data_IF_951399157591
#
_entry.id   IF_951399157591
#
_cell.length_a   1.000
_cell.length_b   1.000
_cell.length_c   1.000
_cell.angle_alpha   90.00
_cell.angle_beta   90.00
_cell.angle_gamma   90.00
#
_symmetry.space_group_name_H-M   'P 1'
#
loop_
_entity.id
_entity.type
_entity.pdbx_description
1 polymer ?
#
# COMPACT_ATOMS: atom_id res chain seq x y z
N UNK A 1 17.22 8.99 5.18
CA UNK A 1 16.77 9.74 6.38
C UNK A 1 16.18 10.95 5.91
N UNK A 2 16.48 11.51 5.17
CA UNK A 2 15.78 13.39 4.54
C UNK A 2 14.52 13.04 3.84
N UNK A 3 14.24 11.89 2.87
CA UNK A 3 13.21 11.61 1.95
C UNK A 3 12.26 11.12 2.93
N UNK A 4 12.60 10.87 3.87
CA UNK A 4 11.24 9.85 4.93
C UNK A 4 10.77 11.64 5.68
N UNK A 5 11.79 11.94 6.05
CA UNK A 5 11.10 13.58 7.33
C UNK A 5 10.78 13.63 6.16
N UNK A 6 11.46 14.42 4.84
CA UNK A 6 10.31 14.98 4.45
C UNK A 6 8.66 15.01 3.81
N UNK A 7 8.13 13.45 3.74
CA UNK A 7 6.87 13.05 3.93
C UNK A 7 6.04 13.27 4.66
N UNK A 8 6.99 13.70 5.79
CA UNK A 8 5.77 14.30 7.01
C UNK A 8 5.96 15.83 7.53
N UNK A 9 6.40 16.43 6.52
CA UNK A 9 7.08 17.74 6.10
C UNK A 9 5.37 18.98 5.70
N UNK A 10 5.00 19.48 6.26
CA UNK A 10 4.03 20.43 6.06
C UNK A 10 4.41 20.82 4.52
N UNK A 11 3.51 21.12 3.88
CA UNK A 11 3.56 21.48 2.37
C UNK A 11 4.14 19.89 1.12
N UNK A 12 4.76 19.06 1.38
CA UNK A 12 5.17 17.42 0.84
C UNK A 12 3.84 17.25 -0.79
N UNK A 13 4.87 18.11 -2.01
CA UNK A 13 3.78 17.27 -2.84
C UNK A 13 4.79 16.33 -4.25
N UNK A 14 5.31 15.52 -3.09
CA UNK A 14 6.49 14.62 -4.01
C UNK A 14 6.82 14.74 -4.83
N UNK A 15 7.60 16.10 -5.16
CA UNK A 15 9.17 16.26 -6.01
C UNK A 15 9.97 16.30 -5.22
N UNK A 16 11.16 16.36 -5.91
CA UNK A 16 12.36 16.41 -5.75
C UNK A 16 12.90 17.58 -5.08
N UNK A 17 12.62 18.30 -5.50
CA UNK A 17 13.07 19.91 -4.70
C UNK A 17 12.16 19.41 -3.21
N UNK A 18 11.13 18.94 -2.94
CA UNK A 18 10.67 19.06 -1.55
C UNK A 18 11.59 18.19 -0.59
N UNK A 19 12.56 17.26 -1.27
CA UNK A 19 13.05 16.23 -0.42
C UNK A 19 14.51 17.22 -0.17
N UNK A 20 14.80 18.08 -1.09
CA UNK A 20 15.94 18.93 -1.32
C UNK A 20 15.74 20.10 0.00
N UNK A 21 14.18 20.97 -0.07
CA UNK A 21 14.14 21.74 0.87
C UNK A 21 14.38 21.22 2.34
N UNK A 22 14.19 20.08 2.67
CA UNK A 22 14.46 19.34 3.72
C UNK A 22 15.89 18.73 4.10
N UNK A 23 16.54 18.84 3.52
CA UNK A 23 17.61 18.28 3.67
C UNK A 23 19.21 19.24 2.96
N UNK A 24 20.37 18.57 3.46
CA UNK A 24 21.69 19.10 3.11
C UNK A 24 22.13 18.63 2.02
N UNK A 25 21.35 17.80 1.20
CA UNK A 25 21.52 17.27 0.41
C UNK A 25 20.88 18.02 -1.00
N UNK A 26 22.24 18.31 -2.40
CA UNK A 26 21.27 18.63 -3.22
C UNK A 26 20.45 17.91 -4.08
N UNK A 27 19.08 18.36 -5.01
CA UNK A 27 18.28 17.70 -5.45
C UNK A 27 18.93 16.71 -6.49
N UNK A 28 19.92 16.41 -6.77
CA UNK A 28 20.36 15.86 -7.47
C UNK A 28 21.16 14.62 -7.21
N UNK A 29 21.40 15.09 -5.71
CA UNK A 29 21.80 13.38 -5.03
C UNK A 29 20.91 13.16 -4.56
N UNK A 30 19.57 13.54 -4.41
CA UNK A 30 18.66 12.80 -3.91
C UNK A 30 17.94 11.75 -5.18
N UNK A 31 18.12 12.34 -6.30
CA UNK A 31 17.69 12.15 -7.27
C UNK A 31 18.57 10.62 -8.13
N UNK A 32 19.81 10.78 -7.60
CA UNK A 32 21.31 10.10 -7.77
C UNK A 32 20.29 8.75 -6.92
N UNK A 33 20.41 9.00 -6.15
CA UNK A 33 20.23 8.22 -4.41
C UNK A 33 18.69 7.10 -4.78
N UNK A 34 17.47 7.91 -5.33
CA UNK A 34 16.34 6.86 -5.90
C UNK A 34 16.92 6.29 -7.20
N UNK A 35 17.62 6.84 -8.41
CA UNK A 35 17.30 6.03 -9.51
C UNK A 35 18.80 5.19 -9.34
N UNK A 36 20.28 5.48 -9.41
CA UNK A 36 21.44 4.36 -9.26
C UNK A 36 21.67 4.22 -7.88
N UNK A 37 21.71 4.97 -6.76
CA UNK A 37 21.94 4.82 -5.55
C UNK A 37 22.06 3.66 -5.22
N UNK A 38 23.19 2.90 -4.82
CA UNK A 38 23.84 1.63 -4.17
C UNK A 38 23.30 1.11 -3.15
N UNK A 39 22.20 1.40 -2.91
CA UNK A 39 21.30 0.55 -1.76
C UNK A 39 20.61 -0.61 -2.06
N UNK A 40 20.48 -1.21 -1.33
CA UNK A 40 19.79 -2.68 -1.74
C UNK A 40 18.33 -2.38 -1.35
N UNK A 41 17.36 -2.37 -1.82
CA UNK A 41 15.85 -1.81 -2.40
C UNK A 41 15.54 -3.29 -1.78
N UNK A 42 16.00 -4.18 -2.33
CA UNK A 42 15.19 -5.88 -2.12
C UNK A 42 15.29 -6.16 -0.56
N UNK A 43 16.21 -5.50 0.02
CA UNK A 43 16.63 -5.91 1.31
C UNK A 43 15.72 -5.40 2.44
N UNK A 44 15.65 -3.95 2.32
CA UNK A 44 14.42 -3.11 2.97
C UNK A 44 13.47 -3.85 2.98
N UNK A 45 12.84 -4.32 1.61
CA UNK A 45 11.84 -4.42 1.00
C UNK A 45 11.08 -5.96 2.06
N UNK A 46 12.72 -6.64 1.65
CA UNK A 46 12.30 -8.24 2.84
C UNK A 46 11.82 -7.73 4.52
N UNK A 47 12.65 -7.23 4.98
CA UNK A 47 13.13 -6.45 6.21
C UNK A 47 11.52 -6.08 6.64
N UNK A 48 11.00 -5.17 5.90
CA UNK A 48 10.02 -4.48 5.77
C UNK A 48 8.50 -5.43 5.84
N UNK A 49 8.86 -6.49 4.93
CA UNK A 49 7.91 -8.09 4.94
C UNK A 49 7.61 -8.91 6.28
N UNK A 50 9.07 -9.02 6.66
CA UNK A 50 9.17 -9.98 7.66
C UNK A 50 8.63 -9.37 9.49
N UNK A 51 9.21 -7.52 9.06
CA UNK A 51 8.25 -6.84 10.59
C UNK A 51 6.59 -7.23 10.23
N UNK A 52 6.21 -6.96 9.36
CA UNK A 52 4.82 -7.24 9.06
C UNK A 52 4.38 -8.53 9.75
N UNK A 53 4.97 -9.44 9.19
CA UNK A 53 4.74 -11.07 9.26
C UNK A 53 4.69 -10.93 11.14
N UNK A 54 6.00 -10.59 11.26
CA UNK A 54 6.42 -10.70 12.87
C UNK A 54 5.00 -10.12 13.70
N UNK A 55 4.83 -8.79 13.44
CA UNK A 55 3.60 -8.40 14.33
C UNK A 55 2.53 -8.74 14.39
N UNK A 56 2.33 -9.57 12.84
CA UNK A 56 0.85 -9.85 12.46
C UNK A 56 0.04 -10.83 13.29
N UNK A 57 1.25 -12.10 13.04
CA UNK A 57 1.40 -13.37 13.38
C UNK A 57 1.60 -13.55 14.74
N UNK A 58 2.42 -12.73 15.42
CA UNK A 58 2.52 -12.64 17.09
C UNK A 58 1.20 -12.52 17.30
N UNK A 59 0.55 -11.25 17.42
CA UNK A 59 -0.36 -10.84 17.21
C UNK A 59 -2.18 -11.52 17.09
N UNK A 60 -1.44 -12.49 16.29
CA UNK A 60 -2.69 -13.61 15.98
C UNK A 60 -2.67 -14.63 16.83
N UNK A 61 -1.40 -15.08 17.14
CA UNK A 61 -0.89 -16.13 17.99
C UNK A 61 -1.86 -15.81 19.95
N UNK A 62 -0.98 -14.68 19.84
CA UNK A 62 -1.89 -14.16 20.99
C UNK A 62 -3.14 -14.13 21.98
N UNK A 63 -3.99 -13.75 20.68
CA UNK A 63 -5.21 -13.13 20.48
C UNK A 63 -6.48 -14.41 19.74
N UNK A 64 -5.68 -15.30 19.59
CA UNK A 64 -6.59 -16.45 18.81
C UNK A 64 -7.37 -15.44 17.71
N UNK A 65 -7.17 -14.59 16.92
CA UNK A 65 -8.28 -13.61 16.01
C UNK A 65 -7.50 -14.17 14.68
N UNK A 66 -8.45 -14.37 14.09
CA UNK A 66 -8.03 -14.71 12.36
C UNK A 66 -7.07 -13.40 11.86
N UNK A 67 -6.38 -14.04 10.76
CA UNK A 67 -5.05 -13.21 10.16
C UNK A 67 -6.10 -12.88 8.91
N UNK A 68 -6.04 -11.89 8.45
CA UNK A 68 -6.97 -11.34 6.88
C UNK A 68 -5.25 -10.81 6.18
N UNK A 69 -5.73 -11.51 5.28
CA UNK A 69 -4.80 -11.33 3.99
C UNK A 69 -5.29 -10.01 3.04
N UNK A 70 -5.58 -9.09 2.51
CA UNK A 70 -6.47 -8.30 1.64
C UNK A 70 -5.34 -7.65 0.37
N UNK A 71 -6.01 -7.98 -0.54
CA UNK A 71 -5.89 -7.63 -1.69
C UNK A 71 -6.66 -6.80 -2.73
N UNK A 72 -6.26 -5.89 -3.05
CA UNK A 72 -6.61 -4.67 -3.94
C UNK A 72 -5.93 -3.76 -4.85
N UNK A 73 -6.42 -3.76 -5.77
CA UNK A 73 -5.05 -2.44 -6.42
C UNK A 73 -5.92 -0.85 -6.37
N UNK A 74 -4.56 -0.10 -6.72
CA UNK A 74 -4.32 1.22 -7.08
C UNK A 74 -4.24 1.57 -8.27
N UNK A 75 -4.77 3.10 -8.70
CA UNK A 75 -4.04 3.69 -9.71
C UNK A 75 -3.83 4.98 -9.09
N UNK A 76 -2.00 5.70 -9.29
CA UNK A 76 -1.37 6.63 -8.95
C UNK A 76 -1.72 7.41 -10.57
N UNK A 77 -2.59 8.14 -10.36
CA UNK A 77 -2.83 9.44 -11.77
C UNK A 77 -2.36 10.32 -11.64
N UNK A 78 -1.86 10.10 -13.19
CA UNK A 78 -0.74 10.92 -13.45
C UNK A 78 -1.11 11.86 -15.03
N UNK A 79 -0.82 12.86 -15.55
CA UNK A 79 -1.10 14.15 -16.47
C UNK A 79 -0.54 13.18 -17.71
N UNK A 80 -0.78 12.93 -18.95
CA UNK A 80 -0.06 12.13 -20.03
C UNK A 80 0.54 13.28 -20.42
N UNK A 81 2.38 13.12 -20.51
CA UNK A 81 2.73 13.71 -21.35
C UNK A 81 2.58 14.23 -22.48
N UNK A 82 2.91 15.23 -23.12
CA UNK A 82 2.59 15.61 -24.63
C UNK A 82 3.58 14.76 -25.59
N UNK A 83 3.31 13.49 -26.62
CA UNK A 83 4.10 13.28 -27.46
C UNK A 83 5.40 13.60 -28.08
N UNK A 84 5.45 15.08 -28.04
CA UNK A 84 6.90 15.58 -27.80
C UNK A 84 8.06 15.62 -26.56
N UNK A 85 7.64 14.83 -25.31
CA UNK A 85 7.84 14.84 -24.05
C UNK A 85 9.50 14.53 -24.36
N UNK A 86 10.40 14.64 -23.88
CA UNK A 86 11.66 14.12 -23.93
C UNK A 86 11.77 13.15 -23.07
N UNK A 87 11.46 13.34 -21.61
CA UNK A 87 11.18 12.34 -20.65
C UNK A 87 9.73 12.01 -20.89
N UNK A 88 9.21 11.13 -20.62
CA UNK A 88 8.42 10.47 -20.96
C UNK A 88 8.49 9.11 -19.76
N UNK A 89 7.13 9.46 -18.81
CA UNK A 89 6.49 8.69 -17.81
C UNK A 89 6.90 6.96 -18.16
N UNK A 90 7.72 6.36 -17.38
CA UNK A 90 8.19 4.61 -17.70
C UNK A 90 6.98 4.54 -17.28
N UNK A 91 6.38 3.07 -17.49
CA UNK A 91 5.61 2.31 -16.96
C UNK A 91 4.40 2.56 -16.40
N UNK A 92 3.88 4.08 -17.32
CA UNK A 92 3.00 4.72 -17.20
C UNK A 92 1.85 4.29 -18.39
N UNK A 93 0.81 3.82 -17.48
CA UNK A 93 -0.45 3.09 -18.97
C UNK A 93 -1.63 3.88 -18.94
N UNK A 94 -2.48 3.38 -19.51
CA UNK A 94 -4.06 3.87 -19.52
C UNK A 94 -4.85 2.30 -18.91
N UNK A 95 -5.36 2.91 -17.98
CA UNK A 95 -5.96 2.04 -16.64
C UNK A 95 -7.38 2.43 -16.98
N UNK A 96 -7.97 0.91 -17.02
CA UNK A 96 -9.92 1.27 -16.68
C UNK A 96 -10.66 1.62 -14.74
N UNK A 97 -10.14 3.09 -14.64
CA UNK A 97 -10.77 3.03 -13.60
C UNK A 97 -12.24 3.21 -13.15
N UNK A 98 -12.51 1.78 -12.34
CA UNK A 98 -14.24 1.90 -12.07
C UNK A 98 -14.61 3.12 -10.84
N UNK A 99 -13.85 3.79 -10.02
CA UNK A 99 -14.10 5.07 -9.91
C UNK A 99 -14.56 6.30 -10.48
N UNK A 100 -13.26 6.63 -11.54
CA UNK A 100 -13.84 7.58 -12.53
C UNK A 100 -14.88 7.48 -13.51
N UNK A 101 -15.11 6.04 -13.43
CA UNK A 101 -15.85 5.38 -14.98
C UNK A 101 -15.28 5.56 -16.39
N UNK A 102 -13.71 5.86 -16.26
CA UNK A 102 -13.50 6.25 -17.42
C UNK A 102 -11.98 5.54 -17.34
N UNK A 103 -11.19 5.41 -18.68
CA UNK A 103 -10.04 5.59 -18.64
C UNK A 103 -9.10 6.08 -17.54
N UNK A 104 -8.10 6.05 -17.19
CA UNK A 104 -6.94 7.04 -16.31
C UNK A 104 -5.75 6.67 -16.74
N UNK A 105 -5.10 7.42 -16.93
CA UNK A 105 -3.09 7.11 -17.31
C UNK A 105 -2.60 7.56 -15.89
N UNK A 106 -1.49 6.41 -15.61
CA UNK A 106 -0.63 6.57 -14.62
C UNK A 106 -0.14 4.70 -14.12
N UNK A 107 0.82 4.97 -12.75
CA UNK A 107 1.12 4.23 -12.80
C UNK A 107 -0.10 2.91 -11.96
N UNK A 108 0.04 1.67 -11.95
CA UNK A 108 -1.20 0.70 -10.90
C UNK A 108 0.10 0.52 -10.35
N UNK A 109 -0.51 -0.15 -8.90
CA UNK A 109 -0.08 -0.55 -8.16
C UNK A 109 -0.96 -1.71 -7.39
N UNK A 110 -0.58 -2.91 -7.28
CA UNK A 110 -1.06 -3.93 -6.05
C UNK A 110 -0.85 -3.98 -4.81
N UNK A 111 -1.72 -3.81 -4.49
CA UNK A 111 -1.41 -4.02 -2.61
C UNK A 111 -2.30 -5.53 -2.04
N UNK A 112 -1.00 -5.86 -1.15
CA UNK A 112 -1.52 -6.91 -0.15
C UNK A 112 -1.11 -6.24 1.06
N UNK A 113 -2.20 -6.35 1.91
CA UNK A 113 -2.20 -5.77 3.21
C UNK A 113 -2.56 -7.11 4.40
N UNK A 114 -1.68 -7.22 5.42
CA UNK A 114 -2.12 -8.26 6.03
C UNK A 114 -2.72 -7.44 7.86
N UNK A 115 -3.50 -7.85 8.37
CA UNK A 115 -4.77 -7.68 9.37
C UNK A 115 -4.73 -8.59 10.45
N UNK A 116 -4.56 -8.67 11.85
CA UNK A 116 -5.07 -8.88 12.81
C UNK A 116 -5.62 -8.37 14.10
N UNK A 117 -6.78 -7.96 14.62
CA UNK A 117 -7.28 -7.63 15.74
C UNK A 117 -7.02 -6.04 15.47
N UNK A 118 -7.64 -5.02 14.51
CA UNK A 118 -7.85 -4.27 14.23
C UNK A 118 -6.25 -3.50 13.57
N UNK A 119 -4.50 -4.04 14.05
CA UNK A 119 -3.60 -3.69 13.23
C UNK A 119 -3.84 -4.09 12.04
N UNK A 120 -3.57 -3.57 10.66
CA UNK A 120 -3.87 -3.43 9.43
C UNK A 120 -2.28 -2.88 8.63
N UNK A 121 -1.66 -3.49 7.99
CA UNK A 121 -0.13 -2.99 7.86
C UNK A 121 0.22 -3.85 6.31
N UNK A 122 1.01 -2.70 5.46
CA UNK A 122 0.44 -2.56 3.86
C UNK A 122 2.02 -4.31 4.10
N UNK A 123 1.86 -5.30 3.48
CA UNK A 123 2.95 -6.40 3.42
C UNK A 123 3.57 -6.30 2.18
N UNK A 124 2.69 -5.83 0.91
CA UNK A 124 3.20 -5.76 0.02
C UNK A 124 2.82 -4.44 -1.56
N UNK A 125 3.26 -4.00 -1.86
CA UNK A 125 3.37 -2.63 -2.74
C UNK A 125 3.89 -2.48 -3.99
N UNK A 126 2.96 -3.32 -5.20
CA UNK A 126 3.71 -3.75 -6.26
C UNK A 126 3.06 -2.89 -7.54
N UNK A 127 4.22 -2.17 -8.24
CA UNK A 127 3.95 -2.08 -9.86
C UNK A 127 3.46 -2.62 -10.65
N UNK A 128 2.39 -2.37 -11.04
CA UNK A 128 2.32 -3.71 -12.30
C UNK A 128 2.93 -2.69 -13.72
N UNK A 129 3.14 -3.46 -14.33
CA UNK A 129 3.91 -2.88 -15.78
C UNK A 129 3.37 -3.35 -17.12
N UNK A 130 2.39 -4.96 -16.70
CA UNK A 130 1.76 -5.17 -17.56
C UNK A 130 2.59 -6.55 -18.50
N UNK A 131 3.94 -6.60 -18.01
CA UNK A 131 5.03 -7.54 -18.67
C UNK A 131 4.08 -8.97 -17.46
N UNK A 132 3.47 -8.97 -16.31
CA UNK A 132 2.79 -10.10 -15.97
C UNK A 132 1.70 -9.72 -15.68
N UNK A 133 0.56 -10.71 -15.02
CA UNK A 133 -0.73 -10.14 -14.78
C UNK A 133 -0.81 -9.91 -13.09
N UNK A 134 -1.80 -9.17 -12.99
CA UNK A 134 -2.06 -8.54 -11.72
C UNK A 134 -2.18 -10.37 -10.91
N UNK A 135 -2.98 -10.99 -11.23
CA UNK A 135 -3.05 -12.49 -10.38
C UNK A 135 -1.92 -13.32 -10.35
N UNK A 136 -0.77 -13.33 -11.17
CA UNK A 136 0.81 -13.77 -11.20
C UNK A 136 1.19 -12.54 -10.14
N UNK A 137 1.45 -11.84 -9.85
CA UNK A 137 1.60 -10.71 -8.83
C UNK A 137 1.77 -11.12 -7.54
N UNK A 138 0.04 -11.63 -7.48
CA UNK A 138 -0.61 -11.61 -6.29
C UNK A 138 -0.26 -12.99 -5.75
N UNK A 139 -0.16 -14.20 -6.76
CA UNK A 139 0.26 -15.57 -6.48
C UNK A 139 1.36 -15.45 -6.29
N UNK A 140 2.13 -15.05 -6.57
CA UNK A 140 4.05 -15.23 -6.65
C UNK A 140 4.18 -14.29 -4.37
N UNK A 141 3.71 -13.34 -4.38
CA UNK A 141 3.38 -12.41 -3.07
C UNK A 141 2.63 -13.97 -2.47
N UNK A 142 1.64 -14.51 -2.46
CA UNK A 142 1.14 -15.64 -1.58
C UNK A 142 2.00 -16.46 -1.60
N UNK A 143 2.74 -17.00 -2.36
CA UNK A 143 3.86 -17.89 -2.36
C UNK A 143 4.85 -17.50 -0.85
N UNK A 144 5.40 -16.67 -1.27
CA UNK A 144 6.01 -15.94 0.10
C UNK A 144 5.74 -16.25 1.02
N UNK A 145 4.09 -15.86 1.28
CA UNK A 145 3.54 -15.80 2.68
C UNK A 145 3.58 -16.99 3.49
N UNK A 146 3.96 -17.29 4.51
CA UNK A 146 4.07 -18.07 5.61
C UNK A 146 2.78 -18.83 6.09
N UNK A 147 2.02 -20.61 6.40
CA UNK A 147 1.36 -20.45 6.54
C UNK A 147 0.84 -20.18 7.99
N UNK A 148 -0.21 -19.21 8.54
CA UNK A 148 -0.43 -18.98 9.64
C UNK A 148 -1.19 -19.71 10.55
N UNK A 149 -1.21 -19.69 11.75
CA UNK A 149 -1.24 -20.99 13.14
C UNK A 149 -2.80 -21.02 13.51
N UNK A 150 -3.31 -19.65 12.96
CA UNK A 150 -4.58 -19.79 12.98
C UNK A 150 -5.14 -19.40 11.68
N UNK A 151 -6.91 -19.58 11.87
CA UNK A 151 -7.81 -19.37 10.89
C UNK A 151 -7.68 -18.01 10.58
N UNK A 152 -7.63 -18.13 9.19
CA UNK A 152 -7.03 -17.01 7.81
C UNK A 152 -8.12 -16.76 6.72
N UNK A 153 -8.13 -15.62 6.71
CA UNK A 153 -8.95 -15.35 5.27
C UNK A 153 -8.01 -14.56 4.14
N UNK A 154 -8.47 -14.55 3.42
CA UNK A 154 -8.09 -13.52 1.76
C UNK A 154 -9.47 -13.05 1.32
N UNK A 155 -9.49 -11.76 1.68
CA UNK A 155 -10.18 -10.52 1.38
C UNK A 155 -10.04 -10.00 0.20
N UNK A 156 -10.99 -10.22 -0.96
CA UNK A 156 -10.51 -9.36 -2.03
C UNK A 156 -11.87 -9.04 -2.89
N UNK A 157 -11.53 -8.09 -4.09
CA UNK A 157 -13.04 -8.55 -4.83
C UNK A 157 -13.15 -8.69 -5.91
N UNK A 158 -13.64 -8.94 -6.34
CA UNK A 158 -14.15 -9.90 -7.90
C UNK A 158 -13.81 -9.99 -8.97
N UNK A 159 -12.46 -8.81 -9.25
CA UNK A 159 -11.70 -9.10 -9.63
C UNK A 159 -10.27 -10.13 -9.73
N UNK A 160 -10.07 -10.35 -8.52
CA UNK A 160 -9.63 -11.17 -7.91
C UNK A 160 -9.70 -12.94 -7.70
N UNK A 161 -11.28 -12.66 -7.89
CA UNK A 161 -11.96 -14.47 -7.07
C UNK A 161 -11.15 -15.24 -8.76
N UNK A 162 -10.25 -15.86 -8.32
CA UNK A 162 -10.00 -16.73 -9.55
C UNK A 162 -9.49 -18.08 -8.89
N UNK A 163 -9.60 -19.57 -9.46
CA UNK A 163 -9.44 -20.21 -9.04
C UNK A 163 -7.63 -20.21 -8.79
N UNK A 164 -6.72 -19.78 -9.60
CA UNK A 164 -5.35 -19.74 -9.39
C UNK A 164 -5.19 -19.16 -7.84
N UNK A 165 -6.03 -17.92 -7.30
CA UNK A 165 -5.79 -17.08 -6.55
C UNK A 165 -6.04 -18.16 -5.39
N UNK A 166 -7.36 -18.79 -5.01
CA UNK A 166 -7.85 -19.55 -4.36
C UNK A 166 -7.37 -20.80 -3.75
N UNK A 167 -6.67 -21.56 -5.26
CA UNK A 167 -5.85 -22.62 -4.72
C UNK A 167 -4.69 -22.09 -3.99
N UNK A 168 -3.94 -21.08 -4.24
CA UNK A 168 -2.57 -20.95 -3.55
C UNK A 168 -2.77 -20.39 -2.68
N UNK A 169 -4.04 -19.84 -2.36
CA UNK A 169 -4.26 -19.12 -0.84
C UNK A 169 -4.86 -20.32 -0.24
N UNK A 170 -5.43 -21.54 -0.47
CA UNK A 170 -6.03 -22.65 0.05
C UNK A 170 -4.59 -23.38 0.59
N UNK A 171 -3.39 -23.61 -0.21
CA UNK A 171 -2.64 -24.34 0.19
C UNK A 171 -1.46 -23.73 1.24
N UNK A 172 -1.80 -22.06 1.32
CA UNK A 172 -0.94 -21.63 2.09
C UNK A 172 -2.24 -21.62 3.82
N UNK A 173 -3.30 -22.18 3.81
CA UNK A 173 -4.48 -22.09 4.80
C UNK A 173 -5.30 -20.89 4.66
N UNK A 174 -5.18 -20.12 3.66
CA UNK A 174 -6.30 -19.06 4.02
C UNK A 174 -7.28 -19.34 3.32
N UNK A 175 -8.68 -19.37 3.77
CA UNK A 175 -9.68 -19.16 3.02
C UNK A 175 -10.10 -17.86 2.54
N UNK A 176 -10.72 -18.20 1.57
CA UNK A 176 -11.29 -16.93 0.42
C UNK A 176 -12.51 -16.49 0.87
N UNK A 177 -12.83 -14.57 0.99
CA UNK A 177 -13.82 -14.48 0.87
C UNK A 177 -14.19 -13.83 0.04
N UNK A 178 -14.80 -13.33 -1.18
CA UNK A 178 -14.52 -12.19 -2.19
C UNK A 178 -16.07 -11.99 -2.65
N UNK A 179 -15.73 -11.30 -3.02
CA UNK A 179 -17.52 -10.62 -4.52
C UNK A 179 -16.90 -11.83 -5.45
N UNK A 180 -18.24 -11.93 -5.73
CA UNK A 180 -18.51 -12.47 -7.36
C UNK A 180 -19.77 -11.81 -8.18
N UNK A 181 -19.31 -11.30 -9.28
CA UNK A 181 -20.13 -11.07 -10.47
C UNK A 181 -21.51 -12.19 -10.23
N UNK A 182 -22.71 -11.50 -10.50
CA UNK A 182 -24.05 -12.28 -10.60
C UNK A 182 -23.92 -13.37 -12.01
N UNK A 183 -23.18 -12.35 -13.02
CA UNK A 183 -22.96 -13.17 -14.35
C UNK A 183 -22.00 -14.58 -14.51
N UNK A 184 -21.43 -14.79 -13.34
CA UNK A 184 -20.56 -15.71 -13.62
C UNK A 184 -20.91 -17.16 -13.46
N UNK A 185 -20.21 -17.94 -14.17
CA UNK A 185 -20.43 -19.26 -14.15
C UNK A 185 -19.85 -19.93 -13.37
N UNK A 186 -21.01 -20.74 -13.02
CA UNK A 186 -19.81 -21.73 -11.82
C UNK A 186 -20.67 -22.99 -12.49
N UNK A 187 -20.00 -24.54 -11.84
CA UNK A 187 -19.70 -25.76 -12.16
C UNK A 187 -20.25 -26.94 -10.99
N UNK A 188 -21.26 -26.38 -9.82
CA UNK A 188 -21.76 -27.38 -9.04
C UNK A 188 -22.22 -28.26 -9.52
N UNK A 189 -21.47 -29.56 -8.97
CA UNK A 189 -21.91 -31.20 -9.34
C UNK A 189 -21.48 -30.87 -10.91
N UNK A 190 -20.96 -30.54 -11.52
CA UNK A 190 -20.73 -30.38 -13.04
C UNK A 190 -21.51 -30.02 -13.95
N UNK A 191 -22.56 -29.09 -13.53
CA UNK A 191 -23.40 -28.71 -14.33
C UNK A 191 -23.08 -27.01 -14.25
N UNK A 192 -23.28 -26.16 -15.33
CA UNK A 192 -23.39 -25.09 -15.89
C UNK A 192 -24.10 -24.40 -15.28
N UNK A 193 -23.84 -23.44 -14.10
CA UNK A 193 -25.29 -22.68 -13.84
C UNK A 193 -24.60 -21.36 -13.61
N UNK A 194 -25.03 -20.29 -14.06
CA UNK A 194 -25.19 -18.76 -13.64
C UNK A 194 -25.07 -18.43 -12.02
N UNK A 195 -24.60 -17.64 -11.44
CA UNK A 195 -24.20 -17.62 -10.32
C UNK A 195 -25.25 -17.50 -9.34
N UNK A 196 -26.39 -16.36 -10.19
CA UNK A 196 -27.51 -15.70 -9.90
C UNK A 196 -29.06 -16.96 -9.83
N UNK A 197 -27.97 -17.75 -10.77
CA UNK A 197 -29.40 -19.10 -10.56
C UNK A 197 -29.25 -20.06 -9.05
N UNK A 198 -27.86 -20.23 -9.24
CA UNK A 198 -27.21 -20.98 -8.20
C UNK A 198 -27.66 -20.32 -6.22
N UNK A 199 -27.59 -18.86 -6.80
CA UNK A 199 -28.21 -17.92 -5.75
C UNK A 199 -29.47 -18.22 -4.97
N UNK A 200 -30.55 -18.20 -6.03
CA UNK A 200 -31.53 -18.25 -6.33
C UNK A 200 -32.29 -19.47 -5.38
N UNK A 201 -31.64 -20.41 -6.13
CA UNK A 201 -31.66 -21.97 -5.01
C UNK A 201 -31.28 -22.00 -4.02
N UNK A 202 -29.91 -21.61 -3.66
CA UNK A 202 -29.70 -21.58 -2.23
C UNK A 202 -30.12 -20.79 -1.58
N UNK A 203 -31.04 -20.00 -1.34
CA UNK A 203 -31.81 -19.13 -0.61
C UNK A 203 -33.08 -19.81 -0.13
N UNK A 204 -33.37 -20.84 -0.62
CA UNK A 204 -34.29 -21.39 -0.19
C UNK A 204 -34.23 -22.23 0.84
N UNK A 205 -32.60 -22.99 1.29
CA UNK A 205 -32.46 -23.62 2.25
C UNK A 205 -31.76 -23.49 3.85
N UNK A 206 -32.66 -22.59 4.62
CA UNK A 206 -31.95 -22.65 5.75
C UNK A 206 -31.29 -23.70 6.99
N UNK A 207 -30.27 -24.33 6.16
CA UNK A 207 -29.32 -25.24 6.81
C UNK A 207 -28.17 -24.63 6.85
N UNK A 208 -27.75 -23.81 8.10
CA UNK A 208 -25.94 -23.37 8.56
C UNK A 208 -26.00 -22.74 7.73
N UNK A 209 -25.97 -22.79 6.23
CA UNK A 209 -25.55 -21.49 5.26
C UNK A 209 -25.65 -20.35 5.14
N UNK A 210 -26.65 -19.79 5.81
CA UNK A 210 -26.93 -18.00 6.05
C UNK A 210 -26.26 -17.98 6.92
N UNK A 211 -26.15 -18.68 8.05
CA UNK A 211 -25.40 -18.32 9.73
C UNK A 211 -23.86 -18.51 9.38
N UNK A 212 -23.74 -19.21 8.27
CA UNK A 212 -21.97 -18.57 8.06
C UNK A 212 -21.74 -17.50 6.81
N UNK A 213 -23.10 -17.24 5.89
CA UNK A 213 -22.39 -16.35 5.14
C UNK A 213 -22.83 -15.18 5.64
N UNK A 214 -23.53 -14.90 6.67
CA UNK A 214 -23.53 -13.32 7.45
C UNK A 214 -22.69 -13.63 8.49
N UNK A 215 -21.97 -14.50 9.06
CA UNK A 215 -21.01 -14.28 9.42
C UNK A 215 -19.51 -13.93 8.67
N UNK A 216 -19.18 -14.43 7.64
CA UNK A 216 -18.33 -13.78 6.23
C UNK A 216 -18.68 -12.73 6.11
N UNK A 217 -19.21 -12.47 5.67
CA UNK A 217 -20.00 -11.37 5.45
C UNK A 217 -19.72 -10.12 6.54
N UNK A 218 -19.19 -10.31 7.60
CA UNK A 218 -18.86 -9.45 8.55
C UNK A 218 -17.57 -9.36 8.73
N UNK A 219 -17.01 -10.26 8.28
CA UNK A 219 -15.44 -10.65 8.27
C UNK A 219 -15.16 -9.67 6.52
N UNK A 220 -15.78 -9.77 5.43
CA UNK A 220 -15.84 -9.14 4.62
C UNK A 220 -15.81 -7.16 4.57
N UNK A 221 -16.08 -6.81 5.39
CA UNK A 221 -16.08 -5.46 5.78
C UNK A 221 -14.47 -5.50 6.24
N UNK A 222 -13.92 -6.28 6.74
CA UNK A 222 -12.40 -5.58 6.69
C UNK A 222 -11.48 -5.61 5.18
N UNK A 223 -12.17 -6.15 4.59
CA UNK A 223 -11.45 -4.88 3.30
C UNK A 223 -11.42 -3.73 2.51
N UNK A 224 -12.03 -3.16 3.67
CA UNK A 224 -12.06 -1.49 3.34
C UNK A 224 -10.96 -1.11 4.33
N UNK A 225 -10.49 -1.64 4.62
CA UNK A 225 -8.79 -1.30 5.35
C UNK A 225 -7.84 -1.31 3.93
N UNK A 226 -7.99 -1.59 3.10
CA UNK A 226 -7.05 -1.45 1.94
C UNK A 226 -7.42 -0.07 1.27
N UNK A 227 -8.42 0.34 1.26
CA UNK A 227 -9.15 1.76 0.94
C UNK A 227 -8.47 3.09 1.11
N UNK A 228 -9.00 2.99 2.79
CA UNK A 228 -8.18 3.42 3.94
C UNK A 228 -6.80 3.86 3.63
N UNK A 229 -6.06 2.76 3.45
CA UNK A 229 -4.34 2.50 3.08
C UNK A 229 -4.20 3.32 1.84
N UNK A 230 -5.24 3.25 0.75
CA UNK A 230 -4.70 3.62 -0.78
C UNK A 230 -4.92 5.33 0.09
N UNK A 231 -5.80 5.80 0.66
CA UNK A 231 -6.67 7.36 0.45
C UNK A 231 -5.47 8.01 1.30
N UNK A 232 -5.08 7.33 2.56
CA UNK A 232 -3.65 7.73 3.54
C UNK A 232 -2.85 8.52 2.53
N UNK A 233 -2.62 6.87 1.41
CA UNK A 233 -0.96 7.33 0.65
C UNK A 233 -1.27 8.18 -0.33
N UNK A 234 -2.56 8.50 -0.59
CA UNK A 234 -3.22 9.15 -1.82
C UNK A 234 -2.70 10.71 -1.04
N UNK A 235 -3.52 11.25 0.14
CA UNK A 235 -3.67 11.96 0.93
C UNK A 235 -2.53 12.80 1.74
N UNK A 236 -1.88 11.83 1.92
CA UNK A 236 -0.52 12.50 3.16
C UNK A 236 0.86 12.07 2.29
N UNK A 237 1.02 11.05 1.92
CA UNK A 237 2.44 10.64 1.35
C UNK A 237 2.47 10.77 -0.13
N UNK A 238 1.44 11.62 -1.09
CA UNK A 238 1.87 12.07 -2.38
C UNK A 238 1.70 10.62 -3.34
N UNK A 239 1.03 9.94 -3.04
CA UNK A 239 0.89 8.68 -3.89
C UNK A 239 0.53 9.04 -5.33
N UNK A 240 -0.09 9.93 -5.63
CA UNK A 240 -0.67 10.43 -6.63
C UNK A 240 0.09 11.79 -7.17
N UNK A 241 1.17 12.61 -6.53
CA UNK A 241 1.44 13.71 -6.28
C UNK A 241 2.88 13.33 -6.89
N UNK A 242 3.45 12.50 -6.48
CA UNK A 242 5.49 12.34 -7.09
C UNK A 242 5.47 12.74 -8.14
N UNK A 243 6.44 13.44 -8.94
CA UNK A 243 6.83 13.73 -9.77
C UNK A 243 7.98 13.52 -10.39
N UNK A 244 8.06 11.55 -10.27
CA UNK A 244 9.32 10.93 -11.08
C UNK A 244 8.93 10.60 -12.43
N UNK A 245 10.12 10.12 -13.18
CA UNK A 245 9.54 9.77 -14.42
C UNK A 245 10.07 8.14 -14.72
N UNK A 246 11.29 7.97 -13.75
CA UNK A 246 11.91 6.57 -14.13
C UNK A 246 11.35 5.30 -13.35
N UNK A 247 10.98 4.32 -13.40
CA UNK A 247 10.21 3.47 -13.09
C UNK A 247 11.01 3.13 -11.84
N UNK A 248 12.75 3.03 -11.47
CA UNK A 248 13.27 2.60 -10.67
C UNK A 248 13.13 3.38 -9.14
N UNK A 249 12.84 4.69 -9.87
CA UNK A 249 13.13 5.91 -8.94
C UNK A 249 11.26 5.47 -8.09
N UNK A 250 10.30 5.64 -9.02
CA UNK A 250 8.94 5.36 -8.12
C UNK A 250 9.00 4.17 -7.50
N UNK A 251 9.40 3.14 -7.89
CA UNK A 251 10.06 1.56 -7.11
C UNK A 251 10.06 1.76 -5.42
N UNK A 252 11.02 2.35 -5.91
CA UNK A 252 12.11 3.13 -4.55
C UNK A 252 11.63 3.85 -3.32
N UNK A 253 10.88 4.74 -4.28
CA UNK A 253 9.57 5.60 -3.87
C UNK A 253 8.49 5.11 -2.64
N UNK A 254 8.24 4.38 -3.64
CA UNK A 254 6.55 3.51 -3.39
C UNK A 254 7.17 2.93 -1.65
N UNK A 255 8.68 2.09 -1.93
CA UNK A 255 9.14 1.65 -0.75
C UNK A 255 9.20 2.20 0.54
N UNK A 256 9.79 3.31 0.07
CA UNK A 256 10.51 4.25 1.23
C UNK A 256 8.90 5.12 1.90
N UNK A 257 7.88 5.23 1.06
CA UNK A 257 6.49 5.43 1.34
C UNK A 257 5.52 4.31 2.24
N UNK A 258 5.89 3.31 1.96
CA UNK A 258 5.31 2.03 2.79
C UNK A 258 6.14 1.90 3.78
N UNK A 259 7.20 2.29 3.98
CA UNK A 259 7.78 2.18 5.47
C UNK A 259 7.40 3.31 6.58
N UNK A 260 7.16 4.87 5.58
CA UNK A 260 6.81 5.86 6.42
C UNK A 260 5.33 5.34 6.93
N UNK A 261 4.47 5.01 6.24
CA UNK A 261 3.33 4.19 6.50
C UNK A 261 3.47 3.03 7.96
N UNK A 262 4.34 2.53 7.63
CA UNK A 262 4.47 1.40 8.59
C UNK A 262 4.80 1.79 9.68
N UNK A 263 5.75 3.57 9.63
CA UNK A 263 6.04 3.86 10.86
C UNK A 263 5.08 4.25 11.76
N UNK A 264 4.22 5.01 11.01
CA UNK A 264 2.74 5.60 11.41
C UNK A 264 1.82 4.65 12.24
N UNK A 265 2.43 3.25 11.72
CA UNK A 265 1.21 2.10 12.45
C UNK A 265 2.49 1.59 13.58
N UNK A 266 3.15 1.46 13.59
CA UNK A 266 4.23 0.33 14.51
C UNK A 266 5.28 0.90 14.72
N UNK A 267 5.87 1.50 14.78
CA UNK A 267 6.89 2.57 15.04
C UNK A 267 6.99 3.00 16.03
N UNK A 268 6.61 3.07 17.62
CA UNK A 268 7.38 2.66 18.36
C UNK A 268 6.53 1.63 19.26
N UNK A 269 5.74 0.68 18.73
CA UNK A 269 6.01 -0.63 19.75
C UNK A 269 4.29 -0.81 20.21
N UNK A 270 3.91 0.80 20.28
CA UNK A 270 2.57 0.80 20.62
C UNK A 270 1.48 1.25 19.01
N UNK A 271 0.92 0.30 19.12
CA UNK A 271 -0.59 0.37 17.61
C UNK A 271 -1.27 1.21 18.07
N UNK A 272 -1.00 2.24 17.28
CA UNK A 272 -1.80 3.64 17.30
C UNK A 272 -2.85 3.70 15.99
N UNK A 273 -3.77 4.61 15.99
CA UNK A 273 -4.81 5.33 14.33
C UNK A 273 -3.12 5.73 13.57
N UNK A 274 -3.27 5.56 12.24
CA UNK A 274 -1.96 6.11 10.64
C UNK A 274 -2.19 8.02 11.73
N UNK A 275 -3.49 8.37 11.61
CA UNK A 275 -3.99 9.50 11.66
C UNK A 275 -3.34 10.40 12.76
N UNK A 276 -3.31 9.72 13.89
CA UNK A 276 -2.74 9.97 15.62
C UNK A 276 -1.24 10.09 15.14
N UNK A 277 -0.80 9.04 15.10
CA UNK A 277 0.51 8.98 14.87
C UNK A 277 1.41 9.39 13.61
N UNK A 278 0.63 10.01 12.78
CA UNK A 278 1.39 10.89 11.78
C UNK A 278 1.01 12.54 12.19
N UNK A 279 0.05 12.77 12.64
CA UNK A 279 0.38 14.12 13.26
C UNK A 279 1.09 14.24 14.18
N UNK A 280 1.61 13.59 14.97
CA UNK A 280 2.11 12.88 16.01
C UNK A 280 3.90 13.59 15.44
N UNK A 281 4.16 13.02 14.87
CA UNK A 281 5.47 12.46 13.54
C UNK A 281 6.03 13.68 13.17
N UNK A 282 4.72 14.05 12.28
CA UNK A 282 4.91 15.64 11.97
C UNK A 282 5.22 16.92 13.08
N UNK A 283 4.07 17.01 14.26
CA UNK A 283 4.94 17.78 14.86
C UNK A 283 6.15 17.63 15.64
N UNK A 284 6.54 16.64 15.83
CA UNK A 284 7.85 15.83 16.02
C UNK A 284 8.97 16.57 14.92
N UNK A 285 9.00 16.44 13.55
CA UNK A 285 9.85 16.71 12.69
C UNK A 285 9.59 18.50 12.57
N UNK A 286 8.74 19.17 12.30
CA UNK A 286 8.17 20.67 12.37
C UNK A 286 9.22 21.31 13.80
N UNK A 287 9.41 20.78 14.96
CA UNK A 287 9.98 21.49 16.39
C UNK A 287 11.70 20.68 16.24
N UNK A 288 11.87 19.58 15.55
CA UNK A 288 13.32 19.90 15.06
C UNK A 288 13.67 20.30 13.97
N UNK A 289 13.10 20.77 12.91
CA UNK A 289 13.19 22.17 12.36
C UNK A 289 13.29 24.03 12.70
N UNK A 290 12.51 23.94 13.95
CA UNK A 290 12.44 25.20 14.57
C UNK A 290 13.61 24.96 15.64
N UNK A 291 14.11 24.09 16.78
CA UNK A 291 15.38 23.81 16.91
C UNK A 291 16.48 23.83 16.32
N UNK A 292 16.54 24.03 15.32
CA UNK A 292 17.60 24.33 14.08
C UNK A 292 18.19 25.35 13.64
N UNK A 293 16.80 26.18 13.28
CA UNK A 293 16.57 27.19 12.68
C UNK A 293 17.02 28.38 14.18
N UNK A 294 16.14 28.21 15.21
CA UNK A 294 16.83 28.19 16.71
C UNK A 294 18.39 28.32 16.33
N UNK A 295 19.23 27.19 16.55
CA UNK A 295 20.04 27.33 16.30
C UNK A 295 21.24 28.26 15.44
N UNK A 296 20.95 27.84 14.22
CA UNK A 296 21.69 28.60 13.13
C UNK A 296 21.51 30.17 13.76
N UNK A 297 20.46 30.94 14.35
CA UNK A 297 20.37 31.92 14.48
C UNK A 297 20.82 32.39 16.31
N UNK A 298 21.41 31.37 17.13
CA UNK A 298 22.06 31.77 18.21
C UNK A 298 23.67 31.96 17.44
N UNK A 299 23.91 31.46 16.37
CA UNK A 299 25.27 30.87 15.66
C UNK A 299 25.53 32.20 14.51
N UNK A 300 24.76 33.11 14.48
CA UNK A 300 24.30 33.88 13.59
C UNK A 300 24.94 34.91 13.96
N UNK A 301 25.52 36.03 13.30
CA UNK A 301 25.77 37.74 14.12
C UNK A 301 24.93 38.73 13.51
N UNK A 302 23.95 38.50 12.33
CA UNK A 302 23.67 39.03 11.32
C UNK A 302 22.22 38.43 11.15
N UNK A 303 21.03 39.07 10.18
CA UNK A 303 19.81 38.17 9.41
C UNK A 303 20.63 37.42 8.10
N UNK A 304 21.81 38.15 7.43
CA UNK A 304 21.94 37.43 6.38
C UNK A 304 23.12 36.53 6.14
N UNK A 305 23.47 36.36 7.16
CA UNK A 305 24.43 35.06 8.44
C UNK A 305 23.36 33.85 8.91
N UNK A 306 22.45 33.92 9.23
CA UNK A 306 21.52 33.31 9.62
C UNK A 306 20.81 32.91 8.27
N UNK A 307 20.21 33.14 7.12
CA UNK A 307 19.90 32.88 6.41
C UNK A 307 20.89 32.12 5.41
N UNK A 308 22.37 32.16 5.30
CA UNK A 308 23.42 31.29 4.67
C UNK A 308 23.13 30.37 5.96
N UNK A 309 23.27 30.45 7.14
CA UNK A 309 23.10 28.98 8.10
C UNK A 309 21.89 28.27 7.88
N UNK A 310 20.67 28.61 7.56
CA UNK A 310 19.25 27.98 7.42
C UNK A 310 19.23 27.47 6.25
N UNK A 311 19.69 27.77 5.49
CA UNK A 311 19.18 27.43 4.43
C UNK A 311 18.65 27.86 3.25
#
# INVERSE_FOLDING_TARGET
MSILISIFISGYHGKTTDFAKNSSCHRTTIAHFLNSGKWDDSLLSDALKQSVIGIIYSEAARTGNPVFCIVDDTIASKTKPLSRALHPIEDAYFHQSHLKKKQDYGHQAVAVMLSCNGIVLNYAFVMYNKSISKIDIVQNIAKELPAPLVMSYLLCDCWYVSEKIINTFAQKGFHTIGALKTNRLLYPSGMKKKLSELAAELSVTHNGFDLATVKKRKYYVYRWSIEIFFRQCKDKMALDGYQLCSTQRIKRYWLLMSLAHFMCIAGTGEFCSFETRYHKICGIVQLEKYRYLFQCAKESDDFDSFIKLAG
#
